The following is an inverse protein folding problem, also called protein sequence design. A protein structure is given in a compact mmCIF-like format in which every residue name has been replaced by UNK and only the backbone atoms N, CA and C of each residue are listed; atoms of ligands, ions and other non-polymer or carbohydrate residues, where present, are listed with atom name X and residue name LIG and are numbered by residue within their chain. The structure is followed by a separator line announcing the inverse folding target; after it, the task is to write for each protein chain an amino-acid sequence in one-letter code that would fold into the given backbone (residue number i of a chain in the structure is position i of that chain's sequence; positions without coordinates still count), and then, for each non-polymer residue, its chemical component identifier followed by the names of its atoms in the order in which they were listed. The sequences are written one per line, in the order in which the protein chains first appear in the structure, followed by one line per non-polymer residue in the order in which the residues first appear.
data_IF_429807105155
#
_entry.id   IF_429807105155
#
_cell.length_a   1.000
_cell.length_b   1.000
_cell.length_c   1.000
_cell.angle_alpha   90.00
_cell.angle_beta   90.00
_cell.angle_gamma   90.00
#
_symmetry.space_group_name_H-M   'P 1'
#
loop_
_entity.id
_entity.type
_entity.pdbx_description
1 polymer ?
#
# COMPACT_ATOMS: atom_id res chain seq x y z
N UNK A 1 3.13 -1.52 7.03
CA UNK A 1 4.11 -2.38 8.24
C UNK A 1 4.02 -3.53 7.41
N UNK A 2 5.47 -4.21 7.97
CA UNK A 2 5.48 -5.69 7.08
C UNK A 2 7.07 -5.82 7.85
N UNK A 3 7.47 -7.53 7.16
CA UNK A 3 8.65 -7.80 7.27
C UNK A 3 8.81 -8.50 6.11
N UNK A 4 10.20 -7.56 5.78
CA UNK A 4 11.17 -7.89 4.17
C UNK A 4 12.54 -8.30 4.82
N UNK A 5 12.57 -9.76 4.11
CA UNK A 5 13.80 -10.55 3.92
C UNK A 5 14.84 -9.53 2.53
N UNK A 6 16.18 -9.88 2.84
CA UNK A 6 17.01 -9.80 1.71
C UNK A 6 17.59 -10.78 1.69
N UNK A 7 18.12 -10.89 0.34
CA UNK A 7 18.88 -12.04 -0.30
C UNK A 7 19.77 -11.58 -1.46
N UNK A 8 21.51 -11.77 -1.38
CA UNK A 8 22.44 -11.31 -2.27
C UNK A 8 22.19 -12.03 -3.34
N UNK A 9 22.23 -11.27 -4.39
CA UNK A 9 22.08 -12.05 -6.06
C UNK A 9 23.63 -13.03 -6.20
N UNK A 10 24.93 -12.00 -6.21
CA UNK A 10 26.50 -12.20 -5.93
C UNK A 10 26.71 -13.08 -4.55
N UNK A 11 27.60 -13.86 -4.94
CA UNK A 11 28.81 -14.10 -3.63
C UNK A 11 29.50 -13.38 -3.05
N UNK A 12 29.92 -12.57 -4.03
CA UNK A 12 31.40 -11.80 -3.49
C UNK A 12 30.80 -10.32 -3.25
N UNK A 13 29.12 -10.22 -3.88
CA UNK A 13 29.48 -8.72 -3.45
C UNK A 13 27.45 -8.28 -3.10
N UNK A 14 27.07 -7.47 -2.96
CA UNK A 14 25.92 -7.55 -2.01
C UNK A 14 25.09 -6.48 -2.72
N UNK A 15 25.77 -5.90 -4.14
CA UNK A 15 25.13 -4.84 -5.11
C UNK A 15 24.03 -5.37 -5.60
N UNK A 16 23.42 -6.03 -5.80
CA UNK A 16 22.19 -6.43 -6.05
C UNK A 16 21.55 -7.31 -5.01
N UNK A 17 20.00 -7.12 -4.85
CA UNK A 17 19.55 -8.08 -3.74
C UNK A 17 18.02 -8.25 -3.89
N UNK A 18 17.38 -9.25 -3.59
CA UNK A 18 16.40 -9.33 -3.92
C UNK A 18 15.52 -9.05 -2.46
N UNK A 19 14.45 -8.35 -2.42
CA UNK A 19 13.75 -7.97 -1.43
C UNK A 19 12.81 -9.13 -1.17
N UNK A 20 12.14 -9.66 -0.38
CA UNK A 20 10.57 -10.55 -0.66
C UNK A 20 9.86 -10.37 0.81
N UNK A 21 9.07 -10.45 0.90
CA UNK A 21 8.38 -10.36 2.83
C UNK A 21 6.87 -10.44 2.32
N UNK A 22 6.01 -9.57 3.13
CA UNK A 22 4.69 -9.57 3.44
C UNK A 22 4.71 -7.93 4.05
N UNK A 23 4.01 -7.73 3.67
CA UNK A 23 3.44 -6.18 4.03
C UNK A 23 1.85 -5.40 4.20
N UNK A 24 1.15 -5.26 5.11
CA UNK A 24 0.07 -4.80 5.79
C UNK A 24 -0.26 -3.19 5.00
N UNK A 25 -1.12 -3.14 4.09
CA UNK A 25 -1.09 -2.01 3.98
C UNK A 25 -2.57 -1.13 3.96
N UNK A 26 -2.77 -0.46 4.00
CA UNK A 26 -3.69 0.54 4.37
C UNK A 26 -4.33 1.97 3.63
N UNK A 27 -5.39 1.14 2.09
CA UNK A 27 -5.37 2.15 1.45
C UNK A 27 -6.92 3.17 1.74
N UNK A 28 -6.93 4.24 1.40
CA UNK A 28 -7.92 5.23 1.91
C UNK A 28 -8.45 6.36 1.08
N UNK A 29 -9.92 5.91 0.34
CA UNK A 29 -10.34 7.03 -0.26
C UNK A 29 -11.18 7.70 0.53
N UNK A 30 -11.08 8.98 0.11
CA UNK A 30 -12.22 10.04 0.88
C UNK A 30 -12.95 11.00 -0.36
N UNK A 31 -14.06 10.36 -0.69
CA UNK A 31 -14.98 11.40 -1.18
C UNK A 31 -15.15 12.84 -0.81
N UNK A 32 -15.73 13.56 -1.84
CA UNK A 32 -15.72 14.85 -1.80
C UNK A 32 -17.09 15.19 -1.48
N UNK A 33 -17.68 16.49 -1.50
CA UNK A 33 -18.89 16.89 -1.80
C UNK A 33 -19.73 16.20 -1.27
N UNK A 34 -19.73 15.78 0.18
CA UNK A 34 -20.95 15.01 0.48
C UNK A 34 -21.72 13.85 0.27
N UNK A 35 -20.41 13.28 -0.22
CA UNK A 35 -20.95 11.72 -1.15
C UNK A 35 -20.04 10.37 -0.06
N UNK A 36 -20.88 9.39 -0.20
CA UNK A 36 -20.56 8.28 -0.14
C UNK A 36 -20.38 6.99 -0.95
N UNK A 37 -19.98 6.01 -0.86
CA UNK A 37 -20.36 4.79 -1.94
C UNK A 37 -21.49 3.95 -1.30
N UNK A 38 -22.21 3.95 -2.15
CA UNK A 38 -23.56 2.70 -1.97
C UNK A 38 -23.37 2.03 -3.28
N UNK A 39 -23.66 0.52 -2.68
CA UNK A 39 -23.27 -0.79 -3.60
C UNK A 39 -25.03 -1.12 -3.75
N UNK A 40 -25.04 -0.66 -5.21
CA UNK A 40 -26.28 -1.41 -5.76
C UNK A 40 -26.41 -2.42 -6.59
N UNK A 41 -26.55 -3.88 -6.26
CA UNK A 41 -25.88 -5.24 -6.80
C UNK A 41 -24.69 -5.64 -7.32
N UNK A 42 -24.20 -4.98 -8.80
CA UNK A 42 -22.55 -5.17 -8.95
C UNK A 42 -22.26 -3.87 -9.31
N UNK A 43 -22.93 -2.51 -9.10
CA UNK A 43 -22.39 -1.76 -9.27
C UNK A 43 -22.61 -0.92 -7.91
N UNK A 44 -21.16 -0.19 -7.83
CA UNK A 44 -20.78 0.55 -6.83
C UNK A 44 -20.48 2.23 -7.23
N UNK A 45 -21.48 2.64 -6.77
CA UNK A 45 -21.86 4.24 -7.23
C UNK A 45 -21.40 5.10 -5.85
N UNK A 46 -21.02 6.65 -6.25
CA UNK A 46 -21.23 7.46 -5.56
C UNK A 46 -22.61 7.90 -5.02
N UNK A 47 -23.13 8.51 -4.02
CA UNK A 47 -24.24 9.15 -3.88
C UNK A 47 -24.44 10.39 -2.81
N UNK A 48 -24.99 11.19 -3.08
CA UNK A 48 -24.88 12.35 -1.84
C UNK A 48 -25.29 11.77 -0.63
N UNK A 49 -25.15 12.31 0.86
CA UNK A 49 -26.07 11.71 1.72
C UNK A 49 -26.94 12.58 1.59
N UNK A 50 -28.11 12.31 2.76
CA UNK A 50 -29.41 13.50 3.11
C UNK A 50 -28.62 14.18 4.17
N UNK A 51 -28.08 14.30 4.83
CA UNK A 51 -27.18 14.90 6.11
C UNK A 51 -25.94 15.52 5.82
N UNK A 52 -25.09 16.15 6.37
CA UNK A 52 -24.02 16.45 6.31
C UNK A 52 -22.94 15.65 6.95
N UNK A 53 -22.21 15.57 6.25
CA UNK A 53 -20.90 14.77 6.14
C UNK A 53 -19.89 15.41 7.02
N UNK A 54 -19.40 15.26 8.41
CA UNK A 54 -18.46 16.02 8.52
C UNK A 54 -16.98 14.63 7.97
N UNK A 55 -17.23 13.45 7.74
CA UNK A 55 -16.55 12.74 7.04
C UNK A 55 -16.72 11.62 6.18
N UNK A 56 -16.30 11.44 5.35
CA UNK A 56 -16.64 9.96 4.12
C UNK A 56 -15.40 9.34 4.61
N UNK A 57 -15.36 8.34 4.37
CA UNK A 57 -14.02 7.75 4.69
C UNK A 57 -14.14 6.09 4.17
N UNK A 58 -13.64 5.89 2.70
CA UNK A 58 -13.49 4.30 2.47
C UNK A 58 -12.03 3.52 2.27
N UNK A 59 -12.03 2.74 3.06
CA UNK A 59 -10.69 2.15 3.88
C UNK A 59 -10.78 0.49 3.21
N UNK A 60 -9.57 0.19 3.04
CA UNK A 60 -9.23 -1.11 2.12
C UNK A 60 -8.22 -1.52 2.77
N UNK A 61 -8.20 -2.68 3.64
CA UNK A 61 -6.83 -3.64 4.62
C UNK A 61 -6.55 -4.48 3.24
N UNK A 62 -4.91 -4.56 3.30
CA UNK A 62 -4.74 -5.36 2.15
C UNK A 62 -3.43 -6.21 2.59
N UNK A 63 -3.21 -7.35 2.25
CA UNK A 63 -1.66 -7.92 2.92
C UNK A 63 -1.86 -8.47 1.53
N UNK A 64 -0.20 -8.10 1.37
CA UNK A 64 0.78 -8.09 0.28
C UNK A 64 2.00 -8.62 0.33
N UNK A 65 2.71 -9.17 -0.87
CA UNK A 65 3.74 -9.93 -1.13
C UNK A 65 4.23 -9.29 -1.99
N UNK A 66 5.45 -8.46 -1.36
CA UNK A 66 6.47 -7.45 -2.55
C UNK A 66 7.57 -8.61 -2.86
N UNK A 67 8.25 -7.94 -4.25
CA UNK A 67 9.50 -8.93 -4.72
C UNK A 67 9.69 -7.52 -5.60
N UNK A 68 11.31 -6.98 -4.98
CA UNK A 68 11.93 -6.10 -5.56
C UNK A 68 13.04 -6.71 -5.95
N UNK A 69 14.15 -5.90 -7.04
CA UNK A 69 15.65 -5.73 -7.00
C UNK A 69 16.05 -4.83 -6.45
N UNK A 70 16.69 -4.92 -5.39
CA UNK A 70 17.41 -3.43 -5.11
C UNK A 70 18.72 -3.49 -5.26
N UNK A 71 19.10 -1.99 -5.80
CA UNK A 71 20.60 -2.22 -6.45
C UNK A 71 21.26 -1.16 -5.59
N UNK A 72 22.18 -1.51 -4.92
CA UNK A 72 23.05 0.14 -3.85
C UNK A 72 23.87 -0.69 -3.88
N UNK A 73 25.33 0.41 -3.38
CA UNK A 73 26.46 -0.14 -2.65
C UNK A 73 26.46 -0.45 -1.13
N UNK A 74 27.44 -1.09 -0.72
CA UNK A 74 27.93 -1.78 0.40
C UNK A 74 28.75 -1.78 1.31
N UNK A 75 29.13 -1.38 2.34
CA UNK A 75 30.34 -1.63 2.85
C UNK A 75 30.60 -2.92 3.40
N UNK A 76 31.86 -3.23 2.40
CA UNK A 76 32.26 -4.46 3.89
C UNK A 76 32.92 -4.39 5.15
N UNK A 77 32.51 -4.58 5.92
CA UNK A 77 33.34 -4.62 7.31
C UNK A 77 33.45 -5.96 7.43
N UNK A 78 34.97 -6.16 7.47
CA UNK A 78 35.87 -7.08 7.65
C UNK A 78 36.15 -7.45 9.57
N UNK A 79 35.72 -8.49 10.07
CA UNK A 79 35.94 -8.22 11.42
C UNK A 79 37.27 -9.67 11.70
N UNK A 80 37.54 -9.90 12.80
CA UNK A 80 38.73 -10.81 12.95
C UNK A 80 38.18 -12.30 12.38
N UNK A 81 36.91 -12.64 12.89
CA UNK A 81 36.73 -14.00 12.45
C UNK A 81 35.10 -14.13 11.59
N UNK A 82 34.60 -12.84 11.11
CA UNK A 82 33.36 -12.24 10.27
C UNK A 82 33.48 -11.58 9.50
N UNK A 83 32.90 -11.58 8.25
CA UNK A 83 32.80 -10.41 7.34
C UNK A 83 31.38 -10.12 7.40
N UNK A 84 30.76 -8.60 7.26
CA UNK A 84 29.25 -8.53 7.16
C UNK A 84 29.34 -7.21 6.29
N UNK A 85 28.42 -7.27 5.66
CA UNK A 85 28.08 -6.17 4.18
C UNK A 85 27.02 -5.51 5.27
N UNK A 86 27.35 -4.07 5.29
CA UNK A 86 26.28 -2.96 5.76
C UNK A 86 25.90 -2.06 4.76
N UNK A 87 24.51 -1.65 4.13
CA UNK A 87 23.95 -1.08 3.87
C UNK A 87 23.40 0.26 4.42
N UNK A 88 24.07 0.32 6.08
CA UNK A 88 23.77 2.05 6.64
C UNK A 88 24.51 3.17 5.87
N UNK A 89 23.57 3.99 5.91
CA UNK A 89 23.77 5.00 5.15
C UNK A 89 24.09 5.37 3.66
N UNK A 90 24.15 4.17 3.19
CA UNK A 90 24.09 3.87 1.16
C UNK A 90 22.82 3.72 1.11
N UNK A 91 22.74 4.77 -0.57
CA UNK A 91 22.18 4.87 -1.57
C UNK A 91 21.54 3.52 -1.75
N UNK A 92 20.26 3.16 -2.48
CA UNK A 92 19.54 2.34 -2.54
C UNK A 92 18.68 2.57 -3.87
N UNK A 93 18.68 1.71 -4.88
CA UNK A 93 16.93 1.65 -5.56
C UNK A 93 16.65 0.54 -6.08
N UNK A 94 15.09 0.53 -5.51
CA UNK A 94 14.70 -0.84 -5.74
C UNK A 94 13.46 -0.79 -6.95
N UNK A 95 13.05 -1.86 -7.77
CA UNK A 95 12.30 -2.16 -8.56
C UNK A 95 11.75 -3.48 -8.45
N UNK A 96 10.35 -3.86 -8.50
CA UNK A 96 9.47 -4.60 -8.78
C UNK A 96 8.24 -4.63 -8.50
N UNK A 97 7.65 -5.77 -8.35
CA UNK A 97 5.95 -6.13 -8.06
C UNK A 97 5.82 -6.52 -6.85
N UNK A 98 3.92 -6.38 -6.57
CA UNK A 98 3.82 -6.79 -5.42
C UNK A 98 1.95 -7.43 -6.35
N UNK A 99 1.88 -8.74 -5.24
CA UNK A 99 0.95 -9.47 -5.73
C UNK A 99 0.16 -9.84 -3.88
N UNK A 100 -1.15 -9.56 -3.63
CA UNK A 100 -1.71 -9.92 -2.55
C UNK A 100 -3.07 -10.17 -2.65
N UNK A 101 -3.98 -9.67 -1.72
CA UNK A 101 -5.74 -10.12 -1.56
C UNK A 101 -5.94 -8.71 -0.18
N UNK A 102 -7.17 -8.39 -0.98
CA UNK A 102 -8.26 -7.43 -0.27
C UNK A 102 -8.44 -8.66 0.95
N UNK A 103 -8.30 -8.08 2.60
CA UNK A 103 -9.11 -8.93 3.74
C UNK A 103 -10.17 -8.18 3.52
N UNK A 104 -10.51 -6.89 3.62
CA UNK A 104 -11.42 -6.53 4.10
C UNK A 104 -11.63 -4.74 3.70
N UNK A 105 -12.87 -4.47 3.90
CA UNK A 105 -13.32 -3.03 3.63
C UNK A 105 -14.16 -2.85 4.04
N UNK A 106 -14.26 -1.14 4.25
CA UNK A 106 -14.60 -0.94 4.89
C UNK A 106 -15.04 0.51 4.83
N UNK A 107 -16.45 1.67 4.66
CA UNK A 107 -16.95 2.44 4.67
C UNK A 107 -16.98 2.97 6.04
N UNK A 108 -16.50 4.73 6.43
CA UNK A 108 -16.65 5.36 7.79
C UNK A 108 -17.27 6.73 7.48
N UNK A 109 -18.65 6.78 8.32
CA UNK A 109 -19.72 8.16 7.85
C UNK A 109 -19.33 8.75 9.38
N UNK A 110 -19.33 9.73 8.80
CA UNK A 110 -19.48 10.95 10.36
C UNK A 110 -20.61 12.18 9.87
N UNK A 111 -21.30 12.13 10.80
CA UNK A 111 -22.36 13.30 10.28
C UNK A 111 -22.97 13.89 11.79
N UNK A 112 -23.34 14.86 11.54
CA UNK A 112 -24.67 15.76 12.69
C UNK A 112 -25.98 14.82 12.24
N UNK A 113 -26.55 14.69 13.52
CA UNK A 113 -27.86 14.21 13.60
C UNK A 113 -28.06 14.77 14.98
N UNK A 114 -29.17 15.58 15.08
CA UNK A 114 -30.29 16.24 16.12
C UNK A 114 -29.20 16.89 17.19
N UNK A 115 -28.21 17.81 16.61
CA UNK A 115 -26.94 18.26 17.21
C UNK A 115 -26.08 17.29 17.69
N UNK A 116 -26.35 15.90 18.02
CA UNK A 116 -25.03 15.44 18.16
C UNK A 116 -24.04 14.49 16.84
N UNK A 117 -23.44 13.60 17.17
CA UNK A 117 -22.59 13.59 15.85
C UNK A 117 -22.32 12.34 15.73
N UNK A 118 -22.67 11.83 14.96
CA UNK A 118 -22.74 10.13 14.63
C UNK A 118 -21.67 9.87 13.81
N UNK A 119 -21.44 8.52 14.08
CA UNK A 119 -20.39 7.60 13.60
C UNK A 119 -20.71 6.30 12.80
N UNK A 120 -21.25 6.19 11.65
CA UNK A 120 -20.88 4.57 11.29
C UNK A 120 -19.80 4.04 10.17
N UNK A 121 -19.70 2.81 11.01
CA UNK A 121 -18.50 2.32 10.19
C UNK A 121 -19.13 0.60 9.49
N UNK A 122 -19.54 0.64 8.26
CA UNK A 122 -19.78 -0.19 7.25
C UNK A 122 -19.03 -0.92 7.00
N UNK A 123 -19.11 -2.40 7.20
CA UNK A 123 -18.09 -3.06 6.43
C UNK A 123 -18.71 -4.07 5.11
N UNK A 124 -18.52 -3.81 4.39
CA UNK A 124 -19.00 -4.15 3.11
C UNK A 124 -18.20 -4.79 1.94
N UNK A 125 -18.46 -5.74 0.97
CA UNK A 125 -17.42 -5.47 0.03
C UNK A 125 -17.19 -4.37 -1.07
N UNK A 126 -18.39 -4.08 -1.16
CA UNK A 126 -18.76 -2.82 -2.06
C UNK A 126 -17.85 -2.91 -3.52
N UNK A 127 -18.09 -3.98 -4.15
CA UNK A 127 -17.67 -4.71 -5.33
C UNK A 127 -16.07 -4.56 -5.62
N UNK A 128 -15.90 -4.33 -4.44
CA UNK A 128 -14.05 -4.52 -4.08
C UNK A 128 -13.04 -5.57 -4.78
N UNK A 129 -11.64 -5.47 -5.39
CA UNK A 129 -11.58 -6.35 -6.02
C UNK A 129 -10.41 -7.19 -5.23
N UNK A 130 -10.75 -8.28 -4.93
CA UNK A 130 -9.94 -9.54 -3.95
C UNK A 130 -8.87 -9.70 -4.32
N UNK A 131 -7.89 -9.12 -5.43
CA UNK A 131 -7.18 -9.79 -5.39
C UNK A 131 -6.39 -8.48 -6.01
N UNK A 132 -4.82 -8.09 -5.83
CA UNK A 132 -4.14 -7.02 -5.69
C UNK A 132 -2.74 -6.96 -6.29
N UNK A 133 -2.82 -6.32 -7.63
CA UNK A 133 -1.16 -6.87 -8.15
C UNK A 133 -1.13 -5.51 -8.42
N UNK A 134 0.55 -4.95 -8.26
CA UNK A 134 1.10 -4.08 -9.08
C UNK A 134 2.68 -4.03 -9.15
N UNK A 135 3.11 -2.79 -9.78
CA UNK A 135 4.26 -2.78 -9.49
C UNK A 135 4.83 -1.57 -8.61
N UNK A 136 6.27 -1.73 -7.95
CA UNK A 136 6.41 -0.52 -7.25
C UNK A 136 8.07 -0.45 -7.25
N UNK A 137 8.23 0.62 -7.04
CA UNK A 137 10.04 1.27 -7.55
C UNK A 137 10.11 2.18 -6.00
N UNK A 138 11.01 2.44 -5.64
CA UNK A 138 11.45 3.10 -4.38
C UNK A 138 13.11 3.76 -4.21
N UNK A 139 13.45 5.03 -4.01
CA UNK A 139 14.66 5.69 -3.94
C UNK A 139 14.77 6.13 -2.74
N UNK A 140 16.41 5.87 -2.09
CA UNK A 140 16.77 6.43 -0.81
C UNK A 140 18.26 6.21 -0.01
N UNK A 141 18.00 6.25 0.65
CA UNK A 141 19.61 6.45 1.75
C UNK A 141 19.76 6.20 2.95
N UNK A 142 20.15 5.32 3.22
CA UNK A 142 20.62 4.74 4.67
C UNK A 142 19.36 4.20 4.79
N UNK A 143 18.42 4.93 5.58
CA UNK A 143 17.11 4.51 6.23
C UNK A 143 15.66 4.93 5.69
N UNK A 144 15.82 6.31 5.03
CA UNK A 144 15.00 6.79 4.37
C UNK A 144 14.93 6.55 2.94
N UNK A 145 13.66 5.95 2.50
CA UNK A 145 13.43 6.02 1.26
C UNK A 145 12.07 6.98 0.24
N UNK A 146 11.61 7.62 -1.01
CA UNK A 146 10.59 7.53 -1.48
C UNK A 146 10.66 6.40 -2.09
N UNK A 147 8.52 6.07 -2.13
CA UNK A 147 8.41 4.80 -2.96
C UNK A 147 7.10 5.24 -4.01
N UNK A 148 6.91 4.92 -4.85
CA UNK A 148 6.14 4.18 -5.78
C UNK A 148 5.34 3.53 -6.54
N UNK A 149 3.86 3.34 -5.91
CA UNK A 149 3.21 2.55 -6.16
C UNK A 149 2.47 2.36 -7.29
N UNK A 150 1.94 1.95 -8.31
CA UNK A 150 1.05 1.57 -9.34
C UNK A 150 0.61 -0.24 -9.50
N UNK A 151 -1.07 0.26 -9.04
CA UNK A 151 -1.99 -1.03 -8.86
C UNK A 151 -2.70 -1.44 -10.20
N UNK A 152 -2.03 -2.25 -10.72
CA UNK A 152 -2.16 -3.00 -12.22
C UNK A 152 -4.05 -3.32 -12.26
N UNK A 153 -4.68 -3.98 -11.02
CA UNK A 153 -5.76 -4.19 -11.19
C UNK A 153 -6.90 -2.77 -10.37
N UNK A 154 -7.70 -2.84 -11.19
CA UNK A 154 -9.15 -2.15 -10.38
C UNK A 154 -9.06 -1.86 -9.29
N UNK A 155 -9.82 -0.74 -8.90
CA UNK A 155 -10.31 -1.05 -6.89
C UNK A 155 -11.55 -1.68 -6.84
N UNK A 156 -12.29 -1.29 -8.17
CA UNK A 156 -13.67 -2.02 -8.30
C UNK A 156 -14.01 -3.18 -9.38
N UNK A 157 -14.34 -3.99 -9.48
CA UNK A 157 -14.48 -5.47 -9.84
C UNK A 157 -15.64 -4.80 -11.32
N UNK A 158 -16.09 -5.27 -12.56
CA UNK A 158 -16.71 -4.96 -13.46
C UNK A 158 -18.06 -5.42 -13.07
N UNK A 159 -18.68 -4.63 -13.15
CA UNK A 159 -18.84 -3.19 -14.43
C UNK A 159 -18.67 -2.12 -13.93
N UNK A 160 -18.22 -1.82 -12.90
CA UNK A 160 -17.50 -0.37 -12.16
C UNK A 160 -16.85 -0.16 -13.46
N UNK A 161 -16.77 1.57 -13.39
CA UNK A 161 -15.40 2.44 -13.76
C UNK A 161 -14.02 1.56 -13.82
N UNK A 162 -13.42 1.85 -14.47
CA UNK A 162 -12.00 1.49 -14.40
C UNK A 162 -11.39 2.59 -13.38
N UNK A 163 -11.04 2.31 -12.22
CA UNK A 163 -10.11 2.95 -11.45
C UNK A 163 -8.93 2.22 -10.74
N UNK A 164 -7.65 2.47 -10.96
CA UNK A 164 -6.63 2.03 -10.70
C UNK A 164 -5.85 2.93 -9.95
N UNK A 165 -5.37 2.96 -8.56
CA UNK A 165 -4.84 3.29 -7.37
C UNK A 165 -3.14 3.46 -7.89
N UNK A 166 -2.58 4.77 -7.20
CA UNK A 166 -1.28 4.90 -7.39
C UNK A 166 -1.31 5.84 -5.98
N UNK A 167 0.21 4.99 -5.57
CA UNK A 167 0.61 5.63 -4.26
C UNK A 167 1.55 6.20 -4.27
N UNK A 168 2.43 7.10 -3.47
CA UNK A 168 3.63 7.96 -3.72
C UNK A 168 3.70 8.20 -1.87
N UNK A 169 4.54 7.76 -1.41
CA UNK A 169 4.75 8.00 0.02
C UNK A 169 6.58 8.32 0.41
N UNK A 170 6.80 7.86 1.59
CA UNK A 170 8.23 7.94 2.41
C UNK A 170 7.97 6.33 2.99
N UNK A 171 9.00 5.59 2.57
CA UNK A 171 9.75 4.46 3.16
C UNK A 171 10.32 4.54 4.23
N UNK A 172 10.62 3.99 5.56
CA UNK A 172 11.35 3.97 6.79
C UNK A 172 11.97 2.42 6.79
N UNK A 173 13.01 2.11 6.73
CA UNK A 173 13.48 0.93 6.61
C UNK A 173 14.21 0.68 8.34
N UNK A 174 13.54 0.11 9.30
CA UNK A 174 14.93 -0.28 10.20
C UNK A 174 15.24 -1.59 10.62
#
# INVERSE_FOLDING_TARGET
MGVVWSTRLFKDSNIARIKYGFSFTYNSLNPIDNKYFVQDGELTVLNEFDGNLKKSKFRMDNLVVPIHFEFGPSRKLERENYFRYSTHKMFKFGIGGYAGFNMSTRQKLKYADGGSTQKDKIKKSYNTNNFIYGISSYIGVGDFAVYCKYDLNTIFNDPNSNQNNISLGVRIDM
#
